data_IF_185744456757
#
_entry.id   IF_185744456757
#
_cell.length_a   1.000
_cell.length_b   1.000
_cell.length_c   1.000
_cell.angle_alpha   90.00
_cell.angle_beta   90.00
_cell.angle_gamma   90.00
#
_symmetry.space_group_name_H-M   'P 1'
#
loop_
_entity.id
_entity.type
_entity.pdbx_description
1 polymer ?
#
# COMPACT_ATOMS: atom_id res chain seq x y z
N UNK A 1 60.18 -23.80 25.45
CA UNK A 1 59.60 -22.37 26.29
C UNK A 1 59.27 -20.90 25.54
N UNK A 2 58.48 -20.71 24.48
CA UNK A 2 58.87 -19.56 24.21
C UNK A 2 58.22 -18.84 22.89
N UNK A 3 57.05 -19.36 22.86
CA UNK A 3 55.64 -19.23 20.92
C UNK A 3 54.52 -18.33 21.86
N UNK A 4 54.61 -18.23 23.59
CA UNK A 4 53.53 -17.33 23.96
C UNK A 4 52.85 -15.54 23.49
N UNK A 5 54.11 -15.46 23.33
CA UNK A 5 54.51 -13.95 23.22
C UNK A 5 53.08 -12.94 21.88
N UNK A 6 54.29 -13.98 20.99
CA UNK A 6 53.43 -13.31 19.68
C UNK A 6 51.81 -13.50 19.53
N UNK A 7 51.29 -14.53 20.03
CA UNK A 7 49.61 -14.51 20.11
C UNK A 7 49.03 -12.99 21.05
N UNK A 8 49.49 -12.86 21.88
CA UNK A 8 49.16 -11.93 22.34
C UNK A 8 48.92 -10.19 21.83
N UNK A 9 49.55 -10.44 21.66
CA UNK A 9 49.97 -9.41 20.22
C UNK A 9 49.22 -9.07 18.92
N UNK A 10 48.46 -10.35 18.59
CA UNK A 10 48.03 -10.53 17.27
C UNK A 10 46.49 -10.21 17.99
N UNK A 11 46.28 -11.09 18.74
CA UNK A 11 44.83 -10.81 19.32
C UNK A 11 44.10 -9.13 20.28
N UNK A 12 45.55 -8.16 20.40
CA UNK A 12 44.74 -7.07 20.75
C UNK A 12 45.20 -6.17 19.91
N UNK A 13 45.51 -6.41 18.39
CA UNK A 13 45.48 -5.33 17.64
C UNK A 13 44.09 -5.80 16.32
N UNK A 14 43.91 -6.95 16.64
CA UNK A 14 42.16 -7.35 15.71
C UNK A 14 40.81 -6.88 16.60
N UNK A 15 41.23 -6.63 18.32
CA UNK A 15 40.00 -6.02 19.28
C UNK A 15 40.01 -4.42 18.34
N UNK A 16 41.22 -3.81 18.11
CA UNK A 16 40.91 -2.31 17.84
C UNK A 16 40.50 -1.75 16.93
N UNK A 17 40.76 -2.95 15.91
CA UNK A 17 40.20 -2.78 14.22
C UNK A 17 38.40 -2.90 14.30
N UNK A 18 38.01 -3.89 15.12
CA UNK A 18 36.97 -4.11 14.92
C UNK A 18 35.68 -3.30 15.74
N UNK A 19 36.24 -2.46 16.83
CA UNK A 19 35.63 -1.20 17.78
C UNK A 19 35.65 -0.28 16.63
N UNK A 20 36.31 0.27 15.63
CA UNK A 20 36.68 1.33 14.72
C UNK A 20 35.58 1.46 13.73
N UNK A 21 35.42 0.25 13.46
CA UNK A 21 34.19 -0.05 12.47
C UNK A 21 32.74 0.07 12.87
N UNK A 22 32.34 -0.40 13.67
CA UNK A 22 30.91 -0.29 14.32
C UNK A 22 30.71 1.29 14.69
N UNK A 23 31.85 1.72 15.09
CA UNK A 23 31.78 3.27 15.78
C UNK A 23 31.62 4.25 14.60
N UNK A 24 32.16 3.65 13.23
CA UNK A 24 31.48 4.45 12.03
C UNK A 24 30.43 4.26 11.47
N UNK A 25 30.04 3.16 11.77
CA UNK A 25 28.97 2.86 11.38
C UNK A 25 27.87 3.32 11.77
N UNK A 26 27.74 3.64 13.55
CA UNK A 26 27.08 4.07 14.24
C UNK A 26 26.92 5.70 14.15
N UNK A 27 28.02 5.95 13.54
CA UNK A 27 27.90 8.09 13.39
C UNK A 27 27.33 8.27 11.88
N UNK A 28 27.85 6.84 10.80
CA UNK A 28 26.73 7.52 9.48
C UNK A 28 25.51 6.88 9.66
N UNK A 29 24.87 6.05 10.77
CA UNK A 29 23.27 5.90 10.66
C UNK A 29 23.04 6.91 11.41
N UNK A 30 23.40 7.62 12.67
CA UNK A 30 23.20 9.49 12.98
C UNK A 30 23.01 10.02 12.18
N UNK A 31 24.09 10.43 11.82
CA UNK A 31 23.97 11.61 10.10
C UNK A 31 22.85 11.36 9.19
N UNK A 32 22.85 10.04 8.78
CA UNK A 32 21.09 9.73 7.95
C UNK A 32 20.39 10.01 8.82
N UNK A 33 19.82 9.97 9.69
CA UNK A 33 18.42 9.78 10.50
C UNK A 33 18.24 11.50 10.64
N UNK A 34 19.39 11.65 10.92
CA UNK A 34 19.45 13.58 11.27
C UNK A 34 18.60 14.28 9.67
N UNK A 35 19.40 13.98 9.06
CA UNK A 35 19.00 14.52 7.40
C UNK A 35 17.71 14.43 7.30
N UNK A 36 16.98 12.56 7.56
CA UNK A 36 15.97 12.78 7.06
C UNK A 36 14.69 12.81 7.82
N UNK A 37 15.28 13.62 8.93
CA UNK A 37 14.31 14.40 10.06
C UNK A 37 14.58 16.05 9.81
N UNK A 38 15.03 16.65 9.26
CA UNK A 38 15.49 18.05 8.32
C UNK A 38 14.48 18.19 7.00
N UNK A 39 14.76 17.19 5.87
CA UNK A 39 13.76 17.10 5.28
C UNK A 39 12.44 16.97 5.24
N UNK A 40 12.08 16.31 6.40
CA UNK A 40 10.36 16.02 6.75
C UNK A 40 10.03 17.44 7.41
N UNK A 41 11.12 18.15 8.11
CA UNK A 41 10.40 19.41 8.93
C UNK A 41 10.48 20.84 7.52
N UNK A 42 11.19 20.51 6.70
CA UNK A 42 11.05 21.16 5.40
C UNK A 42 10.36 21.03 4.59
N UNK A 43 9.62 19.64 4.42
CA UNK A 43 8.28 19.31 3.64
C UNK A 43 7.24 20.46 4.30
N UNK A 44 7.10 19.84 5.87
CA UNK A 44 5.61 20.02 7.15
C UNK A 44 5.96 22.01 6.69
N UNK A 45 7.10 22.46 6.74
CA UNK A 45 7.24 23.84 6.74
C UNK A 45 6.91 24.90 5.33
N UNK A 46 7.26 23.99 4.95
CA UNK A 46 6.31 24.48 3.35
C UNK A 46 4.84 24.00 2.95
N UNK A 47 4.36 23.08 3.39
CA UNK A 47 2.84 22.51 3.33
C UNK A 47 2.12 23.68 4.28
N UNK A 48 2.36 24.37 5.40
CA UNK A 48 1.80 25.09 6.13
C UNK A 48 1.73 26.12 5.35
N UNK A 49 2.20 27.02 4.00
CA UNK A 49 2.05 28.09 3.80
C UNK A 49 1.15 28.10 2.45
N UNK A 50 0.36 26.70 2.04
CA UNK A 50 -0.05 27.04 0.66
C UNK A 50 -1.34 26.09 0.71
N UNK A 51 -2.22 26.12 1.64
CA UNK A 51 -3.63 25.75 1.71
C UNK A 51 -4.49 26.05 2.72
N UNK A 52 -4.25 27.97 2.46
CA UNK A 52 -5.26 28.86 2.78
C UNK A 52 -6.44 29.39 1.12
N UNK A 53 -7.24 28.59 1.28
CA UNK A 53 -8.10 28.77 0.18
C UNK A 53 -8.43 30.20 -0.20
N UNK A 54 -8.28 30.84 -1.23
CA UNK A 54 -8.62 32.36 -1.26
C UNK A 54 -10.49 32.30 -0.97
N UNK A 55 -10.78 33.12 -0.30
CA UNK A 55 -11.65 33.81 0.47
C UNK A 55 -11.95 34.71 -0.95
N UNK A 56 -13.16 34.21 -1.88
CA UNK A 56 -13.71 35.24 -2.58
C UNK A 56 -14.90 35.81 -1.93
N UNK A 57 -14.73 37.13 -1.58
CA UNK A 57 -15.56 37.98 -1.76
C UNK A 57 -16.73 38.41 -2.55
N UNK A 58 -18.32 36.80 -2.58
CA UNK A 58 -19.02 37.53 -3.58
C UNK A 58 -19.60 38.70 -2.94
N UNK A 59 -19.94 39.57 -4.20
CA UNK A 59 -20.65 40.67 -3.69
C UNK A 59 -22.66 39.96 -3.58
N UNK A 60 -23.06 39.95 -1.85
CA UNK A 60 -24.50 39.34 -2.46
C UNK A 60 -25.38 40.21 -2.95
N UNK A 61 -26.56 39.45 -3.16
CA UNK A 61 -28.05 40.25 -3.57
C UNK A 61 -27.93 41.29 -1.82
N UNK A 62 -29.14 42.50 -1.74
CA UNK A 62 -29.25 43.01 -0.89
C UNK A 62 -30.20 42.59 -0.02
N UNK A 63 -30.45 43.02 1.23
CA UNK A 63 -31.58 42.22 2.01
C UNK A 63 -32.67 42.16 1.74
N UNK A 64 -33.61 40.78 1.79
CA UNK A 64 -35.48 40.77 1.35
C UNK A 64 -36.17 41.79 1.62
N UNK A 65 -36.44 42.92 1.00
CA UNK A 65 -37.66 43.65 1.15
C UNK A 65 -39.10 42.41 1.51
N UNK A 66 -39.31 42.86 2.92
CA UNK A 66 -40.41 41.86 3.38
C UNK A 66 -41.57 42.76 3.33
N UNK A 67 -42.14 42.65 2.01
CA UNK A 67 -43.54 43.29 1.84
C UNK A 67 -44.80 42.23 1.18
N UNK A 68 -45.52 41.68 1.97
CA UNK A 68 -46.75 41.05 2.12
C UNK A 68 -47.19 40.51 0.15
N UNK A 69 -47.32 39.47 0.81
CA UNK A 69 -48.43 38.01 0.15
C UNK A 69 -48.84 38.39 -1.47
N UNK A 70 -48.98 39.41 -2.25
CA UNK A 70 -49.70 39.57 -3.41
C UNK A 70 -49.20 39.93 -4.54
N UNK A 71 -47.71 39.48 -4.89
CA UNK A 71 -46.48 40.03 -6.01
C UNK A 71 -46.46 38.68 -6.46
N UNK A 72 -46.74 39.03 -7.90
CA UNK A 72 -45.94 37.87 -8.90
C UNK A 72 -44.32 37.68 -8.68
N UNK A 73 -44.09 36.47 -8.10
CA UNK A 73 -41.95 35.98 -8.01
C UNK A 73 -41.65 36.23 -9.03
N UNK A 74 -40.70 37.76 -9.20
CA UNK A 74 -39.68 37.56 -9.71
C UNK A 74 -38.62 36.98 -9.83
N UNK A 75 -37.76 36.89 -11.13
CA UNK A 75 -36.55 36.22 -10.83
C UNK A 75 -35.75 36.78 -10.11
N UNK A 76 -34.84 36.12 -9.25
CA UNK A 76 -33.98 36.79 -8.16
C UNK A 76 -34.66 36.86 -6.47
N UNK A 77 -35.95 36.69 -6.57
CA UNK A 77 -36.54 36.95 -5.10
C UNK A 77 -35.80 35.88 -4.11
N UNK A 78 -35.91 36.27 -2.80
CA UNK A 78 -35.38 35.11 -1.86
C UNK A 78 -36.53 34.82 -1.15
N UNK A 79 -36.56 33.75 -0.89
CA UNK A 79 -37.99 32.99 0.01
C UNK A 79 -37.52 32.86 1.03
N UNK A 80 -37.47 33.59 2.53
CA UNK A 80 -36.91 33.17 3.78
C UNK A 80 -37.69 31.72 4.02
N UNK A 81 -37.27 30.52 4.52
CA UNK A 81 -37.90 29.54 4.71
C UNK A 81 -38.46 29.63 6.20
N UNK A 82 -39.05 29.40 6.90
CA UNK A 82 -39.93 29.41 7.92
C UNK A 82 -39.14 28.37 9.37
N UNK A 83 -38.59 28.99 9.81
CA UNK A 83 -38.16 27.91 11.31
C UNK A 83 -38.56 27.01 12.10
N UNK A 84 -39.72 26.54 11.23
CA UNK A 84 -40.74 25.30 11.53
C UNK A 84 -40.19 24.15 11.14
N UNK A 85 -39.33 23.65 11.72
CA UNK A 85 -38.49 21.89 11.97
C UNK A 85 -39.76 21.49 12.54
N UNK A 86 -40.67 21.00 11.22
CA UNK A 86 -41.42 19.78 11.79
C UNK A 86 -40.72 19.18 12.41
N UNK A 87 -41.34 18.45 13.67
CA UNK A 87 -40.55 17.83 14.36
C UNK A 87 -40.51 16.10 14.29
N UNK A 88 -40.73 15.93 12.45
CA UNK A 88 -39.82 14.50 12.61
C UNK A 88 -38.74 14.66 12.47
N UNK A 89 -37.75 12.98 12.98
CA UNK A 89 -36.68 12.90 12.79
C UNK A 89 -36.31 12.82 11.09
N UNK A 90 -34.92 13.77 10.91
CA UNK A 90 -34.81 13.54 8.89
C UNK A 90 -34.69 12.18 9.11
N UNK A 91 -34.90 12.12 7.12
CA UNK A 91 -35.01 10.73 7.26
C UNK A 91 -33.07 10.47 6.43
N UNK A 92 -32.78 9.17 6.40
CA UNK A 92 -32.07 8.68 6.19
C UNK A 92 -31.40 9.57 4.71
N UNK A 93 -31.78 9.24 4.01
CA UNK A 93 -31.68 10.19 2.95
C UNK A 93 -31.38 11.78 2.79
N UNK A 94 -31.56 12.23 3.32
CA UNK A 94 -31.62 13.92 3.42
C UNK A 94 -30.41 13.87 4.35
N UNK A 95 -29.96 12.65 5.82
CA UNK A 95 -28.98 13.04 6.18
C UNK A 95 -27.82 12.79 5.48
N UNK A 96 -28.09 11.34 4.77
CA UNK A 96 -27.04 11.10 3.51
C UNK A 96 -26.39 12.14 2.89
N UNK A 97 -27.21 13.17 2.19
CA UNK A 97 -27.57 14.37 1.08
C UNK A 97 -26.81 15.65 1.89
N UNK A 98 -26.83 15.89 2.83
CA UNK A 98 -26.15 17.32 3.44
C UNK A 98 -24.78 16.47 3.86
N UNK A 99 -24.31 15.40 4.65
CA UNK A 99 -23.50 15.09 4.62
C UNK A 99 -22.36 15.12 3.43
N UNK A 100 -22.88 14.42 2.42
CA UNK A 100 -22.13 14.80 1.14
C UNK A 100 -22.01 16.14 0.75
N UNK A 101 -22.48 17.06 1.03
CA UNK A 101 -23.00 18.26 0.29
C UNK A 101 -22.14 19.11 1.23
N UNK A 102 -22.24 19.02 2.67
CA UNK A 102 -20.77 19.85 3.14
C UNK A 102 -19.93 19.08 3.89
N UNK A 103 -19.48 17.96 3.08
CA UNK A 103 -18.21 16.95 3.35
C UNK A 103 -18.18 16.62 4.90
N UNK A 104 -19.21 16.39 5.49
CA UNK A 104 -19.22 16.33 6.86
C UNK A 104 -19.91 14.85 7.26
N UNK A 105 -19.53 14.03 8.08
CA UNK A 105 -19.99 12.75 8.76
C UNK A 105 -21.80 12.75 8.81
N UNK A 106 -22.02 11.52 8.95
CA UNK A 106 -23.68 11.23 8.82
C UNK A 106 -24.12 11.98 10.18
N UNK A 107 -23.46 11.43 11.47
CA UNK A 107 -23.14 11.99 12.59
C UNK A 107 -23.54 13.76 13.17
N UNK A 108 -22.57 14.51 12.16
CA UNK A 108 -22.86 15.88 12.46
C UNK A 108 -24.37 15.77 11.10
N UNK A 109 -24.41 15.41 10.43
CA UNK A 109 -25.31 16.15 9.33
C UNK A 109 -26.12 15.51 9.81
N UNK A 110 -26.42 14.39 10.55
CA UNK A 110 -28.20 14.36 11.63
C UNK A 110 -27.99 16.02 12.81
N UNK A 111 -26.83 16.08 13.14
CA UNK A 111 -27.10 17.39 14.18
C UNK A 111 -27.27 18.46 13.31
N UNK A 112 -26.67 18.95 12.31
CA UNK A 112 -27.10 20.21 11.63
C UNK A 112 -28.38 20.04 10.61
N UNK A 113 -29.19 19.33 10.88
CA UNK A 113 -30.52 18.97 10.62
C UNK A 113 -31.68 19.04 11.69
N UNK A 114 -30.67 18.87 12.76
CA UNK A 114 -31.89 19.21 14.32
C UNK A 114 -31.50 20.21 15.07
N UNK A 115 -30.34 20.76 15.26
CA UNK A 115 -29.88 22.10 15.83
C UNK A 115 -30.78 23.06 15.39
N UNK A 116 -31.23 23.86 16.25
CA UNK A 116 -31.83 25.40 15.97
C UNK A 116 -30.40 25.65 15.23
N UNK A 117 -30.57 27.12 14.48
CA UNK A 117 -29.73 27.71 13.68
C UNK A 117 -29.12 28.84 14.78
N UNK A 118 -28.19 29.63 15.05
CA UNK A 118 -27.56 30.81 16.22
C UNK A 118 -28.80 31.72 15.60
N UNK A 119 -29.20 32.40 16.76
CA UNK A 119 -29.71 34.16 16.84
C UNK A 119 -29.48 34.44 15.38
N UNK A 120 -30.07 35.22 14.61
CA UNK A 120 -30.75 35.89 13.69
C UNK A 120 -29.95 35.38 12.44
N UNK A 121 -29.31 33.88 11.95
CA UNK A 121 -29.10 33.11 10.98
C UNK A 121 -30.91 32.60 10.50
N UNK A 122 -31.16 32.73 9.41
CA UNK A 122 -31.85 31.98 9.02
C UNK A 122 -31.87 31.46 7.57
N UNK A 123 -32.85 30.53 7.24
CA UNK A 123 -32.32 29.70 6.00
C UNK A 123 -33.19 29.97 4.79
N UNK A 124 -32.51 31.18 3.47
CA UNK A 124 -32.84 31.53 2.41
C UNK A 124 -32.19 30.42 1.67
N UNK A 125 -33.91 30.39 0.16
CA UNK A 125 -33.46 29.85 -0.69
C UNK A 125 -33.94 30.87 -2.08
N UNK A 126 -32.85 30.69 -3.39
CA UNK A 126 -32.69 31.55 -4.43
C UNK A 126 -33.91 31.10 -5.10
N UNK A 127 -34.78 31.37 -5.81
CA UNK A 127 -35.56 31.43 -6.51
C UNK A 127 -35.18 30.87 -8.02
N UNK A 128 -34.49 30.52 -8.37
CA UNK A 128 -34.36 30.18 -10.15
C UNK A 128 -35.35 29.87 -10.96
N UNK A 129 -36.05 30.83 -12.19
CA UNK A 129 -36.61 30.40 -12.45
C UNK A 129 -35.44 29.74 -13.81
N UNK A 130 -35.96 28.68 -13.76
CA UNK A 130 -35.42 27.44 -14.80
C UNK A 130 -35.64 28.00 -16.38
N UNK A 131 -35.50 29.02 -17.25
CA UNK A 131 -36.61 28.88 -18.21
C UNK A 131 -36.39 28.05 -19.57
N UNK A 132 -35.45 27.03 -19.25
CA UNK A 132 -35.71 26.01 -20.00
C UNK A 132 -37.27 25.19 -20.56
N UNK A 133 -37.70 25.80 -21.80
CA UNK A 133 -38.94 25.14 -22.06
C UNK A 133 -38.82 23.62 -22.55
N UNK A 134 -37.43 22.65 -21.90
CA UNK A 134 -37.62 21.25 -21.87
C UNK A 134 -38.56 20.78 -20.58
N UNK A 135 -39.48 20.40 -20.76
CA UNK A 135 -40.78 20.24 -19.13
C UNK A 135 -40.37 18.92 -19.00
N UNK A 136 -39.68 18.26 -18.74
CA UNK A 136 -39.52 16.53 -18.72
C UNK A 136 -38.50 16.07 -18.13
N UNK A 137 -37.79 16.92 -16.88
CA UNK A 137 -37.32 16.17 -16.00
C UNK A 137 -36.82 16.72 -14.32
N UNK A 138 -38.29 16.55 -14.24
CA UNK A 138 -37.85 15.03 -12.75
C UNK A 138 -37.61 16.44 -11.03
N UNK A 139 -37.92 16.82 -10.28
CA UNK A 139 -37.87 16.38 -8.99
C UNK A 139 -36.89 16.73 -8.12
N UNK A 140 -35.59 17.58 -8.96
CA UNK A 140 -34.10 17.69 -8.77
C UNK A 140 -34.31 19.09 -7.91
N UNK A 141 -34.77 19.11 -6.98
CA UNK A 141 -34.61 20.35 -5.97
C UNK A 141 -32.89 20.62 -5.87
N UNK A 142 -32.13 21.12 -6.79
CA UNK A 142 -30.72 22.02 -6.92
C UNK A 142 -31.12 22.57 -4.87
N UNK A 143 -30.31 21.76 -4.87
CA UNK A 143 -29.53 21.66 -3.35
C UNK A 143 -28.83 23.59 -3.02
N UNK A 144 -28.29 24.05 -4.31
CA UNK A 144 -27.35 24.85 -5.10
C UNK A 144 -28.24 26.03 -4.77
N UNK A 145 -29.50 26.28 -4.33
CA UNK A 145 -30.07 27.09 -4.21
C UNK A 145 -30.36 27.59 -2.73
N UNK A 146 -30.39 26.97 -1.55
CA UNK A 146 -30.19 27.24 0.14
C UNK A 146 -28.76 28.04 -0.03
N UNK A 147 -28.73 29.07 0.51
CA UNK A 147 -28.30 29.79 1.52
C UNK A 147 -28.47 30.22 2.94
N UNK A 148 -27.46 30.49 3.58
CA UNK A 148 -27.96 31.04 5.19
C UNK A 148 -27.80 32.60 5.11
N UNK A 149 -28.83 33.62 5.96
CA UNK A 149 -28.46 34.62 6.21
C UNK A 149 -28.80 34.97 7.11
N UNK A 150 -28.07 36.23 8.43
CA UNK A 150 -28.37 36.24 9.23
C UNK A 150 -28.53 38.05 9.86
N UNK A 151 -29.97 38.08 9.62
CA UNK A 151 -30.63 39.01 10.12
C UNK A 151 -30.22 40.21 10.62
N UNK A 152 -29.50 39.78 11.77
CA UNK A 152 -28.81 41.27 13.05
C UNK A 152 -27.69 41.66 12.38
N UNK A 153 -27.25 40.88 11.46
CA UNK A 153 -25.24 41.09 10.96
C UNK A 153 -25.23 41.90 9.57
N UNK A 154 -26.58 41.07 8.54
CA UNK A 154 -26.49 41.46 7.20
C UNK A 154 -25.57 40.32 6.55
N UNK A 155 -24.43 39.36 7.63
CA UNK A 155 -23.94 38.68 7.05
C UNK A 155 -24.40 37.19 6.00
N UNK A 156 -24.27 36.85 4.65
CA UNK A 156 -24.81 35.56 4.14
C UNK A 156 -23.44 34.85 3.89
N UNK A 157 -24.14 32.97 3.98
CA UNK A 157 -23.28 32.25 3.92
C UNK A 157 -23.62 30.96 2.84
N UNK A 158 -22.97 30.56 2.41
CA UNK A 158 -23.41 29.25 1.42
C UNK A 158 -23.25 28.24 2.58
N UNK A 159 -22.18 28.00 3.37
CA UNK A 159 -22.02 27.18 4.51
C UNK A 159 -23.40 27.30 5.43
N UNK A 160 -23.72 26.22 6.32
CA UNK A 160 -24.71 26.67 7.29
C UNK A 160 -23.31 26.88 8.47
N UNK A 161 -23.85 27.86 9.17
CA UNK A 161 -23.20 28.31 10.18
C UNK A 161 -22.49 27.35 11.65
N UNK A 162 -23.34 26.47 11.65
CA UNK A 162 -22.36 25.41 12.92
C UNK A 162 -21.22 24.54 12.24
N UNK A 163 -21.38 24.56 10.74
CA UNK A 163 -20.15 23.50 10.02
C UNK A 163 -18.74 23.77 10.63
N UNK A 164 -18.69 25.02 10.63
CA UNK A 164 -17.11 25.62 11.26
C UNK A 164 -16.95 25.23 12.52
N UNK A 165 -17.58 25.11 13.66
CA UNK A 165 -17.67 24.30 14.72
C UNK A 165 -18.06 22.78 14.85
N UNK A 166 -18.55 22.42 14.19
CA UNK A 166 -18.44 20.85 13.98
C UNK A 166 -17.88 20.29 12.69
N UNK A 167 -16.80 20.81 12.49
CA UNK A 167 -15.28 20.58 11.85
C UNK A 167 -14.28 20.47 13.19
N UNK A 168 -14.06 21.65 13.43
CA UNK A 168 -13.27 21.46 15.17
C UNK A 168 -13.43 20.38 15.80
N UNK A 169 -14.89 20.14 16.46
CA UNK A 169 -14.77 19.22 16.86
C UNK A 169 -14.77 17.65 16.51
N UNK A 170 -15.03 17.42 15.00
CA UNK A 170 -13.97 16.71 14.61
C UNK A 170 -12.45 16.31 14.34
N UNK A 171 -12.17 17.52 13.82
CA UNK A 171 -10.54 17.59 13.69
C UNK A 171 -9.60 17.34 15.41
N UNK A 172 -10.54 17.84 16.03
CA UNK A 172 -10.03 17.70 17.63
C UNK A 172 -10.42 15.96 18.03
N UNK A 173 -11.14 15.76 17.78
CA UNK A 173 -11.49 14.21 18.03
C UNK A 173 -10.63 13.17 17.48
N UNK A 174 -10.42 13.41 15.87
CA UNK A 174 -9.76 12.70 14.95
C UNK A 174 -8.36 13.18 15.66
N UNK A 175 -7.54 14.12 15.98
CA UNK A 175 -6.39 14.02 16.60
C UNK A 175 -5.88 13.82 18.14
N UNK A 176 -7.53 13.96 19.03
CA UNK A 176 -7.22 13.16 20.08
C UNK A 176 -6.96 10.98 20.22
N UNK A 177 -8.23 11.05 19.02
CA UNK A 177 -7.44 9.33 18.74
C UNK A 177 -6.47 9.11 18.27
N UNK A 178 -5.80 9.55 17.49
CA UNK A 178 -4.48 9.24 16.79
C UNK A 178 -3.31 9.54 17.87
N UNK A 179 -3.73 10.80 18.73
CA UNK A 179 -2.47 10.86 19.97
C UNK A 179 -2.89 9.39 21.32
N UNK A 180 -3.90 8.91 21.17
CA UNK A 180 -4.54 7.67 21.98
C UNK A 180 -3.49 6.50 21.28
N UNK A 181 -3.47 5.93 19.94
CA UNK A 181 -3.30 5.21 18.88
C UNK A 181 -1.75 5.01 19.38
N UNK A 182 -1.08 6.33 18.99
CA UNK A 182 0.51 6.43 19.08
C UNK A 182 0.97 6.06 20.94
N UNK A 183 0.37 6.39 21.35
CA UNK A 183 0.29 6.24 22.78
C UNK A 183 0.90 4.50 22.92
N UNK A 184 -0.68 3.72 22.63
CA UNK A 184 -0.93 2.74 22.65
C UNK A 184 0.35 2.01 21.63
N UNK A 185 0.80 2.38 20.53
CA UNK A 185 1.81 1.55 19.43
C UNK A 185 2.98 1.72 20.20
N UNK A 186 3.44 2.79 21.11
CA UNK A 186 4.39 3.02 21.94
C UNK A 186 4.54 2.47 23.29
N UNK A 187 3.33 1.94 23.76
CA UNK A 187 3.23 0.65 25.31
C UNK A 187 3.57 -0.77 24.49
N UNK A 188 2.82 -0.95 23.18
CA UNK A 188 3.33 -2.25 23.02
C UNK A 188 4.75 -2.62 22.25
N UNK A 189 4.87 -1.41 21.57
CA UNK A 189 6.81 -1.67 21.65
C UNK A 189 7.13 -1.72 22.48
N UNK A 190 7.43 -1.26 23.69
CA UNK A 190 7.90 -1.35 25.04
C UNK A 190 8.21 -2.49 25.48
N UNK A 191 6.46 -3.42 25.63
CA UNK A 191 6.25 -4.50 26.04
C UNK A 191 7.32 -6.02 24.87
N UNK A 192 6.88 -5.37 23.79
CA UNK A 192 7.65 -6.24 23.04
C UNK A 192 9.26 -6.27 23.39
N UNK A 193 10.13 -5.44 23.52
CA UNK A 193 11.20 -5.34 23.85
C UNK A 193 11.84 -5.82 25.00
N UNK A 194 10.90 -5.92 26.42
CA UNK A 194 10.77 -6.67 27.27
C UNK A 194 10.50 -7.80 27.26
N UNK A 195 10.11 -8.40 25.70
CA UNK A 195 9.73 -10.20 26.06
C UNK A 195 11.12 -10.51 24.96
N UNK A 196 11.42 -9.24 24.08
CA UNK A 196 13.15 -9.78 23.63
C UNK A 196 14.46 -9.69 24.76
N UNK A 197 14.02 -8.90 25.59
CA UNK A 197 15.16 -8.83 26.66
C UNK A 197 15.05 -9.95 27.45
N UNK A 198 14.01 -10.49 28.19
CA UNK A 198 13.46 -12.06 28.74
C UNK A 198 14.09 -12.75 28.26
N UNK A 199 14.04 -13.11 26.87
CA UNK A 199 14.09 -14.12 25.83
C UNK A 199 16.03 -14.25 25.86
N UNK A 200 16.88 -12.97 25.66
CA UNK A 200 17.86 -12.85 25.59
C UNK A 200 18.40 -13.08 26.54
N UNK A 201 17.99 -13.19 28.30
CA UNK A 201 18.55 -13.57 29.27
C UNK A 201 17.97 -15.00 29.38
N UNK A 202 17.18 -15.89 28.90
CA UNK A 202 16.54 -17.01 29.01
C UNK A 202 17.82 -17.16 27.99
N UNK A 203 17.93 -17.18 26.97
CA UNK A 203 19.19 -17.98 26.35
C UNK A 203 20.36 -17.74 26.80
N UNK A 204 21.06 -16.39 27.47
CA UNK A 204 22.15 -16.87 28.14
C UNK A 204 22.53 -17.65 29.04
N UNK A 205 21.58 -17.60 29.98
CA UNK A 205 21.87 -18.56 30.71
C UNK A 205 21.56 -19.90 30.39
N UNK A 206 20.41 -20.50 29.48
CA UNK A 206 21.25 -21.63 28.79
C UNK A 206 22.42 -22.12 28.35
N UNK A 207 23.26 -20.98 27.56
CA UNK A 207 24.23 -21.20 27.15
C UNK A 207 25.89 -20.83 28.50
N UNK A 208 25.22 -20.20 29.19
CA UNK A 208 26.34 -20.97 30.90
C UNK A 208 26.12 -21.71 31.45
N UNK A 209 25.05 -22.58 31.06
CA UNK A 209 25.08 -24.13 31.76
C UNK A 209 25.45 -25.12 30.88
N UNK A 210 25.33 -24.90 29.50
CA UNK A 210 26.29 -25.47 28.71
C UNK A 210 27.78 -25.29 28.87
N UNK A 211 27.96 -24.70 29.33
CA UNK A 211 29.97 -24.30 29.47
C UNK A 211 30.65 -24.58 30.15
N UNK A 212 30.18 -26.36 30.92
CA UNK A 212 30.64 -26.92 32.11
C UNK A 212 31.33 -28.11 31.56
N UNK A 213 31.36 -28.02 30.27
CA UNK A 213 31.79 -29.77 29.71
C UNK A 213 32.92 -29.14 28.03
N UNK A 214 34.47 -28.48 28.46
CA UNK A 214 34.86 -28.36 27.02
C UNK A 214 34.74 -29.58 26.15
N UNK A 215 34.52 -29.83 25.69
CA UNK A 215 34.45 -31.24 24.04
C UNK A 215 34.94 -29.53 22.99
N UNK A 216 35.86 -29.74 22.85
CA UNK A 216 36.83 -29.40 21.63
C UNK A 216 36.03 -29.13 20.36
N UNK A 217 34.73 -28.33 20.03
CA UNK A 217 34.43 -28.81 18.80
C UNK A 217 34.52 -27.77 17.53
N UNK A 218 36.16 -27.00 18.06
CA UNK A 218 36.32 -25.79 17.17
C UNK A 218 37.72 -26.26 16.21
N UNK A 219 37.71 -27.88 15.90
CA UNK A 219 38.50 -28.61 14.64
C UNK A 219 37.96 -29.20 14.20
N UNK A 220 36.76 -29.28 13.46
CA UNK A 220 36.00 -30.29 12.20
C UNK A 220 34.88 -30.23 11.54
N UNK A 221 34.78 -28.60 11.17
CA UNK A 221 34.04 -28.65 9.79
C UNK A 221 34.64 -27.67 9.09
N UNK A 222 35.45 -27.72 7.97
CA UNK A 222 35.68 -26.70 6.95
C UNK A 222 34.29 -26.41 6.10
N UNK A 223 33.86 -25.13 5.83
CA UNK A 223 32.75 -24.87 5.06
C UNK A 223 32.30 -25.61 3.76
N UNK A 224 33.51 -26.51 3.36
CA UNK A 224 32.96 -27.47 2.36
C UNK A 224 32.13 -28.88 3.13
N UNK A 225 32.14 -28.58 3.92
CA UNK A 225 31.58 -29.90 5.02
C UNK A 225 29.95 -29.87 5.24
N UNK A 226 30.04 -28.52 5.24
CA UNK A 226 28.31 -27.45 5.12
C UNK A 226 27.46 -28.04 3.96
N UNK A 227 28.02 -27.68 2.88
CA UNK A 227 27.89 -27.64 1.62
C UNK A 227 27.19 -29.19 1.21
N UNK A 228 28.52 -30.47 1.12
CA UNK A 228 27.67 -31.44 1.67
C UNK A 228 27.13 -31.94 2.53
N UNK A 229 26.82 -31.97 3.33
CA UNK A 229 25.79 -32.13 4.43
C UNK A 229 24.65 -31.55 4.21
N UNK A 230 24.52 -30.16 3.65
CA UNK A 230 23.34 -30.03 3.56
C UNK A 230 22.36 -30.47 1.97
N UNK A 231 23.16 -30.88 1.53
CA UNK A 231 22.65 -31.31 -0.11
C UNK A 231 22.35 -32.82 0.15
N UNK A 232 22.98 -33.57 1.01
CA UNK A 232 22.81 -34.69 1.32
C UNK A 232 21.47 -35.27 2.26
N UNK A 233 21.11 -34.10 3.08
CA UNK A 233 19.77 -34.33 3.84
C UNK A 233 18.56 -33.85 2.85
N UNK A 234 19.15 -33.30 2.06
CA UNK A 234 18.13 -32.63 0.65
C UNK A 234 18.08 -33.95 -0.11
N UNK A 235 19.15 -34.57 -0.56
CA UNK A 235 18.77 -35.73 -1.18
C UNK A 235 17.82 -36.98 -0.46
N UNK A 236 18.80 -36.95 0.73
CA UNK A 236 17.59 -37.78 1.62
C UNK A 236 16.38 -37.40 2.25
N UNK A 237 15.56 -36.77 2.12
CA UNK A 237 14.53 -36.06 2.64
C UNK A 237 13.50 -36.29 1.51
N UNK A 238 14.17 -35.72 0.26
CA UNK A 238 13.53 -35.46 -0.90
C UNK A 238 13.50 -36.70 -1.83
N UNK A 239 14.65 -37.67 -2.37
CA UNK A 239 14.40 -38.83 -3.04
C UNK A 239 13.56 -39.92 -1.93
N UNK A 240 12.89 -39.85 -2.96
CA UNK A 240 11.12 -40.91 -1.74
C UNK A 240 11.28 -42.37 -2.36
N UNK A 241 11.64 -42.69 -4.01
CA UNK A 241 12.43 -43.66 -4.34
C UNK A 241 14.09 -44.35 -3.99
N UNK A 242 14.73 -43.36 -3.72
CA UNK A 242 15.90 -43.54 -3.27
C UNK A 242 16.60 -44.31 -4.74
N UNK A 243 16.50 -43.31 -6.02
CA UNK A 243 17.35 -43.41 -7.16
C UNK A 243 18.14 -42.67 -7.03
N UNK A 244 19.02 -42.13 -6.22
CA UNK A 244 19.90 -40.99 -6.09
C UNK A 244 20.07 -39.92 -6.72
N UNK A 245 18.47 -39.40 -7.57
CA UNK A 245 18.00 -38.41 -8.07
C UNK A 245 16.87 -37.72 -7.95
N UNK A 246 16.85 -36.57 -8.06
CA UNK A 246 15.27 -35.95 -7.33
C UNK A 246 14.38 -35.76 -9.09
N UNK A 247 13.55 -36.60 -8.91
CA UNK A 247 12.16 -36.09 -9.94
C UNK A 247 11.57 -34.45 -9.50
N UNK A 248 11.22 -34.30 -10.71
CA UNK A 248 10.34 -32.47 -10.45
C UNK A 248 9.21 -32.85 -9.58
N UNK A 249 8.76 -34.24 -9.29
CA UNK A 249 7.72 -34.43 -8.74
C UNK A 249 7.75 -34.40 -7.06
N UNK A 250 9.40 -34.99 -6.49
CA UNK A 250 10.00 -35.03 -5.60
C UNK A 250 10.24 -33.83 -4.75
N UNK A 251 11.13 -33.15 -5.84
CA UNK A 251 11.24 -32.07 -5.35
C UNK A 251 10.56 -30.75 -4.70
N UNK A 252 9.11 -30.92 -5.77
CA UNK A 252 8.22 -29.95 -5.19
C UNK A 252 7.47 -30.69 -3.91
N UNK A 253 7.63 -31.71 -4.37
CA UNK A 253 6.84 -32.96 -2.76
C UNK A 253 7.74 -32.40 -1.59
N UNK A 254 8.93 -32.54 -1.64
CA UNK A 254 9.64 -32.26 -0.77
C UNK A 254 9.80 -30.53 -0.27
N UNK A 255 9.73 -29.63 -1.63
CA UNK A 255 9.41 -28.46 -0.68
C UNK A 255 8.34 -27.61 -0.10
N UNK A 256 7.10 -28.04 -0.56
CA UNK A 256 5.60 -28.48 -0.08
C UNK A 256 5.48 -29.15 1.66
N UNK A 257 6.28 -29.98 1.54
CA UNK A 257 6.38 -31.43 2.95
C UNK A 257 6.89 -30.66 3.94
N UNK A 258 8.19 -29.47 3.50
CA UNK A 258 9.34 -29.05 4.87
C UNK A 258 8.19 -28.19 5.58
N UNK A 259 8.27 -28.31 6.89
CA UNK A 259 7.36 -27.36 7.45
C UNK A 259 8.47 -26.02 7.83
N UNK A 260 8.40 -24.63 7.62
CA UNK A 260 9.22 -23.60 7.40
C UNK A 260 9.48 -22.82 8.69
N UNK A 261 9.41 -23.59 9.46
CA UNK A 261 9.44 -23.41 11.04
C UNK A 261 10.60 -24.73 12.13
N UNK A 262 10.60 -25.68 10.82
CA UNK A 262 11.94 -26.63 11.05
C UNK A 262 13.12 -26.13 10.94
N UNK A 263 14.86 -26.46 11.38
CA UNK A 263 15.40 -26.24 11.58
C UNK A 263 15.86 -26.62 9.60
N UNK A 264 15.37 -27.54 8.76
CA UNK A 264 15.42 -27.87 7.55
C UNK A 264 15.20 -26.77 6.75
N UNK A 265 13.56 -27.01 7.11
CA UNK A 265 12.84 -25.87 6.59
C UNK A 265 13.08 -24.23 5.87
N UNK A 266 13.82 -24.11 7.45
CA UNK A 266 14.56 -22.57 7.52
C UNK A 266 15.84 -22.67 6.61
N UNK A 267 16.75 -23.60 6.63
CA UNK A 267 18.01 -23.75 5.46
C UNK A 267 17.73 -23.39 4.62
N UNK A 268 16.63 -24.36 4.32
CA UNK A 268 15.69 -24.74 2.56
C UNK A 268 15.27 -23.64 1.96
N UNK A 269 14.89 -22.34 3.17
CA UNK A 269 14.26 -20.71 3.05
C UNK A 269 14.86 -19.89 2.96
N UNK A 270 16.63 -20.28 3.70
CA UNK A 270 17.59 -19.46 3.51
C UNK A 270 18.29 -19.49 1.76
N UNK A 271 18.62 -21.27 1.43
CA UNK A 271 18.95 -21.28 0.39
C UNK A 271 18.19 -21.05 -0.78
N UNK A 272 17.04 -21.09 -0.92
CA UNK A 272 16.45 -21.02 -1.84
C UNK A 272 15.97 -19.33 -2.30
N UNK A 273 15.82 -19.05 -1.10
CA UNK A 273 15.59 -17.34 -0.94
C UNK A 273 14.46 -17.20 -1.73
N UNK A 274 13.22 -18.17 -1.80
CA UNK A 274 11.98 -18.14 -2.47
C UNK A 274 10.72 -18.52 -1.82
N UNK A 275 9.73 -18.22 -1.26
CA UNK A 275 8.38 -18.18 -0.99
C UNK A 275 7.93 -19.59 -1.66
N UNK A 276 7.95 -20.87 -1.72
CA UNK A 276 7.73 -22.42 -2.05
C UNK A 276 6.16 -22.43 -2.41
N UNK A 277 5.29 -21.38 -1.69
CA UNK A 277 4.11 -22.19 -1.94
C UNK A 277 3.93 -21.40 -2.64
N UNK A 278 4.27 -20.98 -3.83
CA UNK A 278 4.12 -20.51 -5.02
C UNK A 278 4.54 -21.90 -6.18
N UNK A 279 3.81 -22.97 -7.14
CA UNK A 279 3.93 -23.57 -7.84
C UNK A 279 5.05 -23.03 -8.74
N UNK A 280 5.30 -22.36 -9.70
CA UNK A 280 5.65 -21.43 -10.65
C UNK A 280 7.21 -21.24 -10.18
N UNK A 281 7.53 -20.93 -9.06
CA UNK A 281 8.61 -20.47 -8.41
C UNK A 281 9.64 -22.14 -8.26
N UNK A 282 8.93 -22.60 -7.22
CA UNK A 282 9.49 -24.46 -7.15
C UNK A 282 10.08 -24.33 -8.85
N UNK A 283 9.22 -24.37 -9.85
CA UNK A 283 9.98 -24.96 -10.75
C UNK A 283 10.84 -24.57 -11.79
N UNK A 284 10.65 -23.17 -11.88
CA UNK A 284 12.08 -22.48 -11.78
C UNK A 284 13.24 -22.63 -11.69
N UNK A 285 13.30 -23.24 -10.09
CA UNK A 285 14.41 -23.15 -9.46
C UNK A 285 14.79 -24.47 -9.46
N UNK A 286 13.64 -25.41 -9.88
CA UNK A 286 13.92 -26.72 -10.58
C UNK A 286 15.14 -26.76 -11.77
N UNK A 287 14.37 -25.77 -13.07
CA UNK A 287 15.01 -25.84 -13.90
C UNK A 287 16.17 -25.31 -14.19
N UNK A 288 16.70 -24.62 -12.80
CA UNK A 288 17.65 -23.77 -12.77
C UNK A 288 19.11 -24.66 -12.32
N UNK A 289 18.61 -25.54 -11.20
CA UNK A 289 19.34 -26.34 -11.12
C UNK A 289 19.59 -27.99 -12.01
N UNK A 290 18.74 -28.09 -12.92
CA UNK A 290 18.76 -29.13 -13.70
C UNK A 290 19.79 -28.67 -15.18
N UNK A 291 20.99 -28.78 -14.80
CA UNK A 291 22.25 -27.80 -15.77
C UNK A 291 21.68 -28.49 -17.14
N UNK A 292 21.58 -30.42 -16.93
CA UNK A 292 21.66 -30.97 -18.32
C UNK A 292 19.83 -30.85 -19.08
N UNK A 293 19.49 -30.30 -18.75
CA UNK A 293 17.64 -30.56 -19.10
C UNK A 293 17.34 -32.01 -18.74
N UNK A 294 17.42 -32.87 -18.16
CA UNK A 294 17.11 -34.43 -18.20
C UNK A 294 15.60 -34.37 -17.36
N UNK A 295 15.56 -33.48 -16.73
CA UNK A 295 14.04 -33.57 -15.75
C UNK A 295 13.98 -34.33 -14.51
N UNK A 296 15.52 -34.60 -13.95
CA UNK A 296 15.83 -34.97 -12.60
C UNK A 296 17.39 -34.35 -12.02
N UNK A 297 17.38 -33.70 -10.86
CA UNK A 297 18.46 -32.98 -10.09
C UNK A 297 18.66 -34.19 -9.52
N UNK A 298 20.25 -34.56 -10.25
CA UNK A 298 21.43 -35.45 -9.14
C UNK A 298 22.12 -34.48 -8.23
N UNK A 299 22.54 -35.41 -7.60
CA UNK A 299 23.32 -35.22 -5.93
C UNK A 299 24.32 -34.51 -6.20
N UNK A 300 25.18 -34.43 -7.93
CA UNK A 300 26.26 -32.98 -7.84
C UNK A 300 25.84 -31.86 -8.38
N UNK A 301 24.53 -31.90 -9.21
CA UNK A 301 24.29 -30.59 -9.52
C UNK A 301 23.55 -29.78 -8.48
N UNK A 302 22.92 -30.56 -7.48
CA UNK A 302 22.35 -29.97 -6.43
C UNK A 302 23.66 -29.54 -5.31
N UNK A 303 24.46 -30.07 -5.38
CA UNK A 303 25.92 -29.62 -5.01
C UNK A 303 26.37 -28.63 -5.31
N UNK A 304 26.56 -28.70 -6.47
CA UNK A 304 26.95 -27.08 -7.63
C UNK A 304 26.08 -25.80 -7.16
N UNK A 305 24.80 -26.01 -6.77
CA UNK A 305 23.69 -25.31 -7.00
C UNK A 305 24.12 -24.70 -5.45
N UNK A 306 24.11 -25.37 -4.48
CA UNK A 306 24.58 -25.33 -2.72
C UNK A 306 25.79 -24.78 -2.87
N UNK A 307 26.86 -24.91 -3.61
CA UNK A 307 27.96 -24.31 -3.80
C UNK A 307 28.11 -22.54 -4.13
N UNK A 308 27.17 -22.59 -5.68
CA UNK A 308 27.09 -21.37 -6.05
C UNK A 308 26.27 -20.17 -4.80
N UNK A 309 25.41 -21.12 -4.09
CA UNK A 309 24.57 -20.02 -3.16
C UNK A 309 25.61 -19.70 -1.64
N UNK A 310 26.28 -20.45 -0.98
CA UNK A 310 27.32 -20.32 -0.14
C UNK A 310 28.57 -19.20 -0.55
N UNK A 311 29.00 -19.56 -1.82
CA UNK A 311 30.23 -18.25 -1.93
C UNK A 311 30.13 -17.44 -2.33
N UNK A 312 29.10 -16.87 -2.72
CA UNK A 312 28.66 -15.89 -2.61
C UNK A 312 27.42 -14.96 -1.61
N UNK A 313 27.80 -14.69 -0.39
CA UNK A 313 26.57 -13.48 0.22
C UNK A 313 26.58 -12.53 -0.61
N UNK A 314 27.54 -12.52 -1.80
CA UNK A 314 27.18 -11.00 -2.68
C UNK A 314 26.26 -11.60 -4.07
N UNK A 315 26.47 -12.86 -4.58
CA UNK A 315 25.85 -12.95 -5.42
C UNK A 315 24.32 -13.94 -5.53
N UNK A 316 24.20 -14.61 -4.23
CA UNK A 316 23.37 -14.92 -3.24
C UNK A 316 22.32 -13.20 -3.11
N UNK A 317 23.05 -12.31 -2.69
CA UNK A 317 21.97 -11.19 -2.51
C UNK A 317 21.78 -10.65 -4.11
N UNK A 318 22.55 -11.22 -5.59
CA UNK A 318 22.36 -10.78 -6.39
C UNK A 318 21.24 -11.54 -7.45
N UNK A 319 21.14 -12.50 -6.78
CA UNK A 319 20.26 -13.85 -7.81
C UNK A 319 19.10 -13.55 -6.50
N UNK A 320 19.28 -13.41 -5.01
CA UNK A 320 18.28 -12.99 -4.03
C UNK A 320 17.51 -11.16 -4.62
N UNK A 321 18.58 -10.42 -5.44
CA UNK A 321 17.93 -9.26 -5.84
C UNK A 321 17.66 -9.57 -7.51
N UNK A 322 17.79 -10.45 -7.65
CA UNK A 322 17.23 -11.05 -9.43
C UNK A 322 15.75 -11.45 -8.82
N UNK A 323 15.44 -12.23 -7.78
CA UNK A 323 14.76 -13.28 -7.19
C UNK A 323 13.57 -11.92 -6.74
N UNK A 324 14.33 -10.77 -5.94
CA UNK A 324 13.58 -10.19 -5.33
C UNK A 324 12.98 -8.83 -5.56
N UNK A 325 13.96 -8.24 -7.05
CA UNK A 325 13.39 -7.49 -8.04
C UNK A 325 12.63 -7.94 -9.02
N UNK A 326 12.58 -9.08 -9.35
CA UNK A 326 11.38 -10.11 -9.68
C UNK A 326 10.26 -10.11 -9.09
N UNK A 327 9.81 -9.74 -8.29
CA UNK A 327 8.23 -9.27 -7.86
C UNK A 327 8.02 -7.84 -8.79
N UNK A 328 8.90 -7.35 -9.08
CA UNK A 328 8.58 -6.37 -9.91
C UNK A 328 8.44 -6.68 -12.06
N UNK A 329 9.06 -7.66 -12.43
CA UNK A 329 9.21 -8.65 -13.25
C UNK A 329 8.91 -9.80 -14.04
N UNK A 330 8.76 -10.68 -13.10
CA UNK A 330 7.72 -11.69 -13.06
C UNK A 330 6.15 -11.84 -12.78
N UNK A 331 5.63 -10.20 -12.45
CA UNK A 331 4.31 -9.71 -12.09
C UNK A 331 3.51 -10.43 -13.12
N UNK A 332 1.93 -11.25 -12.23
CA UNK A 332 0.94 -11.24 -13.35
C UNK A 332 1.12 -10.22 -14.66
N UNK A 333 1.11 -9.25 -14.19
CA UNK A 333 0.83 -7.95 -14.97
C UNK A 333 2.18 -8.04 -16.25
N UNK A 334 3.17 -8.30 -16.09
CA UNK A 334 4.39 -8.53 -16.82
C UNK A 334 3.72 -9.46 -18.44
N UNK A 335 3.18 -10.74 -17.41
CA UNK A 335 3.11 -11.77 -18.29
C UNK A 335 1.91 -11.69 -19.07
N UNK A 336 0.89 -10.80 -18.57
CA UNK A 336 -0.57 -10.08 -19.08
C UNK A 336 0.35 -9.32 -20.53
N UNK A 337 0.97 -8.49 -20.13
CA UNK A 337 1.74 -7.37 -20.91
C UNK A 337 1.95 -8.23 -22.14
N UNK A 338 3.46 -9.12 -22.10
CA UNK A 338 4.07 -9.66 -23.01
C UNK A 338 3.78 -10.46 -24.06
N UNK A 339 2.14 -10.77 -23.30
CA UNK A 339 1.49 -11.85 -23.94
C UNK A 339 0.45 -11.00 -25.15
N UNK A 340 0.10 -9.75 -24.78
CA UNK A 340 -0.75 -8.93 -25.27
C UNK A 340 -0.15 -7.53 -26.28
N UNK A 341 1.42 -7.65 -26.02
CA UNK A 341 1.85 -6.61 -26.61
C UNK A 341 1.56 -6.62 -28.31
N UNK A 342 1.93 -5.64 -28.92
CA UNK A 342 1.69 -5.15 -30.23
C UNK A 342 3.02 -5.12 -30.76
N UNK A 343 3.22 -5.39 -31.71
CA UNK A 343 5.30 -6.14 -32.52
C UNK A 343 5.97 -5.01 -32.24
N UNK A 344 5.19 -3.40 -32.12
CA UNK A 344 6.18 -2.21 -31.60
C UNK A 344 6.66 -2.28 -29.74
N UNK A 345 5.92 -3.49 -29.36
CA UNK A 345 6.50 -3.68 -27.72
C UNK A 345 5.12 -2.76 -26.60
N UNK A 346 3.84 -2.18 -27.52
CA UNK A 346 3.61 -1.83 -26.25
C UNK A 346 1.69 -2.38 -26.42
N UNK A 347 0.75 -1.43 -25.54
CA UNK A 347 -0.49 -2.19 -25.60
C UNK A 347 -0.88 -0.65 -26.28
N UNK A 348 -1.98 -1.37 -27.63
CA UNK A 348 -2.77 -0.11 -27.98
C UNK A 348 -4.13 -0.48 -27.39
N UNK A 349 -5.29 0.35 -28.18
CA UNK A 349 -6.62 -0.13 -27.50
C UNK A 349 -7.66 -1.74 -27.36
N UNK A 350 -6.48 -2.14 -28.72
CA UNK A 350 -7.31 -3.81 -28.95
C UNK A 350 -6.50 -4.19 -27.84
N UNK A 351 -5.85 -4.17 -27.87
CA UNK A 351 -4.45 -5.18 -27.10
C UNK A 351 -5.29 -5.10 -25.47
N UNK A 352 -5.29 -3.96 -25.32
CA UNK A 352 -5.35 -3.70 -23.71
C UNK A 352 -7.49 -4.24 -23.90
N UNK A 353 -8.00 -4.35 -24.71
CA UNK A 353 -9.13 -5.43 -24.34
C UNK A 353 -9.52 -6.46 -24.42
N UNK A 354 -7.87 -7.44 -24.72
CA UNK A 354 -7.99 -8.53 -24.47
C UNK A 354 -6.96 -8.82 -23.34
N UNK A 355 -6.22 -8.04 -22.63
CA UNK A 355 -5.76 -7.83 -21.51
C UNK A 355 -7.20 -7.74 -20.51
N UNK A 356 -7.89 -7.13 -20.56
CA UNK A 356 -9.30 -6.89 -19.83
C UNK A 356 -10.10 -8.14 -19.84
N UNK A 357 -10.49 -8.56 -21.11
CA UNK A 357 -10.93 -10.25 -20.99
C UNK A 357 -10.18 -11.26 -20.27
N UNK A 358 -8.84 -11.65 -20.27
CA UNK A 358 -8.52 -12.33 -19.46
C UNK A 358 -7.92 -12.11 -17.99
N UNK A 359 -8.09 -11.13 -18.15
CA UNK A 359 -8.71 -10.50 -16.22
C UNK A 359 -9.64 -10.79 -15.98
N UNK A 360 -10.59 -10.60 -16.49
CA UNK A 360 -12.25 -11.01 -15.78
C UNK A 360 -12.64 -12.67 -16.15
N UNK A 361 -11.69 -13.28 -17.03
CA UNK A 361 -11.64 -14.79 -16.65
C UNK A 361 -11.09 -15.55 -15.38
N UNK A 362 -10.07 -14.51 -15.36
CA UNK A 362 -8.88 -15.16 -14.05
C UNK A 362 -9.91 -14.63 -12.81
N UNK A 363 -10.18 -13.59 -12.70
CA UNK A 363 -11.41 -13.21 -11.09
C UNK A 363 -12.85 -14.17 -11.45
N UNK A 364 -12.73 -14.70 -12.35
CA UNK A 364 -14.29 -15.82 -12.38
C UNK A 364 -15.39 -15.75 -12.98
N UNK A 365 -15.03 -14.19 -13.19
CA UNK A 365 -16.60 -13.26 -14.01
C UNK A 365 -15.67 -12.61 -15.30
N UNK A 366 -16.16 -13.25 -16.23
CA UNK A 366 -15.51 -12.77 -17.61
C UNK A 366 -16.60 -11.35 -18.35
N UNK A 367 -15.63 -10.98 -18.79
CA UNK A 367 -16.73 -9.03 -19.17
C UNK A 367 -16.74 -8.98 -20.53
N UNK A 368 -17.93 -8.62 -20.85
CA UNK A 368 -18.14 -8.47 -21.90
C UNK A 368 -17.50 -7.85 -22.92
N UNK A 369 -17.90 -7.72 -23.77
CA UNK A 369 -17.06 -7.03 -25.11
C UNK A 369 -17.10 -5.47 -24.84
N UNK A 370 -18.23 -5.35 -24.68
CA UNK A 370 -18.77 -3.91 -24.88
C UNK A 370 -18.30 -3.33 -23.16
N UNK A 371 -18.05 -4.08 -22.11
CA UNK A 371 -17.09 -3.81 -20.91
C UNK A 371 -15.98 -3.68 -21.16
N UNK A 372 -14.97 -4.14 -21.61
CA UNK A 372 -13.73 -4.13 -22.47
C UNK A 372 -13.39 -3.00 -22.91
N UNK A 373 -14.12 -2.92 -24.15
CA UNK A 373 -14.18 -1.90 -24.68
C UNK A 373 -14.04 -0.70 -24.27
N UNK A 374 -15.12 -0.25 -23.49
CA UNK A 374 -15.28 0.99 -22.56
C UNK A 374 -14.05 1.34 -21.28
N UNK A 375 -13.57 -0.52 -21.21
CA UNK A 375 -12.31 0.11 -20.04
C UNK A 375 -11.14 0.08 -20.45
N UNK A 376 -11.01 -0.21 -21.76
CA UNK A 376 -9.63 0.04 -22.36
C UNK A 376 -9.59 1.26 -22.92
N UNK A 377 -10.80 2.06 -23.38
CA UNK A 377 -10.64 3.74 -23.81
C UNK A 377 -10.64 4.36 -22.54
N UNK A 378 -11.04 3.95 -21.48
CA UNK A 378 -10.78 4.47 -20.18
C UNK A 378 -9.53 4.27 -19.65
N UNK A 379 -9.01 3.61 -19.78
CA UNK A 379 -7.54 3.09 -19.02
C UNK A 379 -6.26 3.97 -20.27
N UNK A 380 -6.72 3.85 -21.81
CA UNK A 380 -5.86 4.51 -22.23
C UNK A 380 -5.96 6.13 -22.14
N UNK A 381 -7.10 6.86 -21.75
CA UNK A 381 -7.49 8.40 -21.47
C UNK A 381 -6.88 8.39 -19.91
N UNK A 382 -6.74 7.57 -19.04
CA UNK A 382 -5.86 8.09 -18.05
C UNK A 382 -4.46 7.83 -18.34
N UNK A 383 -3.99 7.37 -19.00
CA UNK A 383 -2.89 7.06 -19.12
C UNK A 383 -2.32 8.51 -19.82
N UNK A 384 -2.90 9.04 -20.84
CA UNK A 384 -2.40 10.13 -21.45
C UNK A 384 -2.88 11.21 -20.05
N UNK A 385 -3.49 10.94 -19.31
CA UNK A 385 -3.45 12.13 -18.07
C UNK A 385 -2.89 12.13 -17.16
N UNK A 386 -2.22 11.21 -17.07
CA UNK A 386 -0.83 10.68 -16.16
C UNK A 386 0.47 10.80 -16.56
N UNK A 387 0.55 10.75 -17.99
CA UNK A 387 1.62 11.45 -18.64
C UNK A 387 1.94 12.69 -18.25
N UNK A 388 3.10 13.10 -17.90
CA UNK A 388 3.35 14.64 -17.74
C UNK A 388 3.98 14.30 -19.33
N UNK A 389 4.23 13.89 -20.03
CA UNK A 389 5.05 13.85 -21.92
C UNK A 389 3.79 13.72 -22.41
N UNK A 390 4.33 14.19 -23.65
CA UNK A 390 2.55 14.00 -24.57
C UNK A 390 2.59 12.53 -25.07
N UNK A 391 2.28 12.07 -24.24
CA UNK A 391 1.40 10.07 -24.62
C UNK A 391 0.40 10.09 -25.26
N UNK A 392 1.11 9.76 -27.13
CA UNK A 392 0.52 9.73 -28.20
C UNK A 392 -0.92 8.42 -27.53
N UNK A 393 -1.50 8.56 -27.83
CA UNK A 393 -2.68 7.12 -28.06
C UNK A 393 -2.61 6.18 -28.77
N UNK A 394 -2.42 6.91 -30.20
CA UNK A 394 -1.88 5.64 -30.83
C UNK A 394 -0.49 5.01 -31.32
N UNK A 395 0.44 5.38 -30.57
CA UNK A 395 1.69 4.74 -30.01
C UNK A 395 1.49 3.74 -29.33
N UNK A 396 0.19 3.42 -28.36
CA UNK A 396 0.10 2.54 -27.19
C UNK A 396 0.73 2.55 -25.98
N UNK A 397 0.33 2.07 -25.06
CA UNK A 397 0.95 2.03 -23.87
C UNK A 397 2.49 1.19 -23.63
N UNK A 398 3.59 1.29 -23.08
CA UNK A 398 4.84 0.69 -22.81
C UNK A 398 4.11 -0.10 -21.39
N UNK A 399 5.55 -0.94 -21.25
CA UNK A 399 5.30 -1.79 -19.69
C UNK A 399 5.28 -1.36 -18.36
N UNK A 400 5.97 0.28 -18.44
CA UNK A 400 5.93 1.33 -17.33
C UNK A 400 4.47 1.86 -16.81
N UNK A 401 3.94 2.21 -18.24
CA UNK A 401 2.38 2.88 -18.63
C UNK A 401 1.41 1.74 -17.61
N UNK A 402 1.86 0.64 -17.82
CA UNK A 402 0.94 -0.41 -17.64
C UNK A 402 1.01 -0.60 -16.26
N UNK A 403 2.34 -0.87 -15.90
CA UNK A 403 2.62 -0.61 -14.35
C UNK A 403 2.23 0.25 -13.27
N UNK A 404 2.17 1.53 -14.18
CA UNK A 404 1.84 2.67 -13.25
C UNK A 404 0.42 2.87 -12.99
N UNK A 405 -0.11 2.00 -13.96
CA UNK A 405 -1.88 1.72 -13.62
C UNK A 405 -2.34 0.76 -13.03
N UNK A 406 -1.44 -0.50 -13.10
CA UNK A 406 -1.94 -1.20 -11.79
C UNK A 406 -1.17 -0.77 -10.49
N UNK A 407 -0.29 -0.13 -10.25
CA UNK A 407 -0.14 0.60 -9.27
C UNK A 407 -0.62 1.82 -8.65
N UNK A 408 -1.37 2.18 -9.36
CA UNK A 408 -2.24 3.32 -8.52
C UNK A 408 -3.83 3.05 -8.62
N UNK A 409 -4.03 1.77 -8.16
CA UNK A 409 -5.05 1.49 -7.51
C UNK A 409 -6.05 0.78 -8.72
N UNK A 410 -6.37 1.59 -9.88
CA UNK A 410 -8.20 1.62 -10.34
C UNK A 410 -8.33 0.81 -10.96
N UNK A 411 -7.60 0.10 -12.20
CA UNK A 411 -7.38 -1.44 -12.47
C UNK A 411 -7.42 -2.49 -11.20
N UNK A 412 -7.74 -2.62 -10.27
CA UNK A 412 -7.70 -2.91 -9.30
C UNK A 412 -8.94 -2.88 -8.80
N UNK A 413 -9.38 -1.62 -8.50
CA UNK A 413 -10.01 -0.81 -8.17
C UNK A 413 -11.71 -1.32 -8.74
N UNK A 414 -11.54 -1.26 -10.13
CA UNK A 414 -12.77 -1.11 -10.68
C UNK A 414 -12.73 -2.87 -11.10
N UNK A 415 -12.10 -3.94 -10.89
CA UNK A 415 -12.13 -5.39 -10.61
C UNK A 415 -12.66 -5.61 -9.43
N UNK A 416 -12.34 -5.02 -8.15
CA UNK A 416 -12.60 -5.36 -6.79
C UNK A 416 -13.84 -4.56 -6.19
N UNK A 417 -14.63 -3.39 -6.66
CA UNK A 417 -15.65 -2.56 -6.73
C UNK A 417 -17.08 -2.62 -7.24
N UNK A 418 -16.42 -3.48 -8.40
CA UNK A 418 -17.34 -3.96 -8.95
C UNK A 418 -18.10 -5.53 -9.09
N UNK A 419 -17.15 -6.51 -8.40
CA UNK A 419 -17.08 -7.43 -8.07
C UNK A 419 -18.21 -7.89 -6.80
#
# INVERSE_FOLDING_TARGET
>A
MSLSSHYKKLAATALIGGVGVLAVCAVVSYTKSRQKKARVRKALASADNSNKPPTKTYHHPSPPNNTSVDADFLEGDTIVLSDTVNGGSPSKSEIERVGRAVGVTVEIAKKLLVEELPSGWKVCKLVEINHSEDELASDSLDIHSIYYFNFDTGESSWDHPLVAKYRAEQDEKTKARLANLSKQKRENAEHDKQKVVKKKERMARRLSALNKKPISLEQMFTDKDEVTLTSNIIMESFDTNKDGALSKKEFTNGLRGADPKSTVGKQLISIFGVNWRVKSDIVRIFNEIDEDGNGELSLIELRKFVERMDESSDAHRAIVARRGSTVADNSSEKLVFDKYKNENGKLDINNFEKVWKEMGAQAGKPFSDKQCQKWAGKTMKRLANLSDAEFDVEDGASFEDFKTLSASGPLFEIVTKRM
#
